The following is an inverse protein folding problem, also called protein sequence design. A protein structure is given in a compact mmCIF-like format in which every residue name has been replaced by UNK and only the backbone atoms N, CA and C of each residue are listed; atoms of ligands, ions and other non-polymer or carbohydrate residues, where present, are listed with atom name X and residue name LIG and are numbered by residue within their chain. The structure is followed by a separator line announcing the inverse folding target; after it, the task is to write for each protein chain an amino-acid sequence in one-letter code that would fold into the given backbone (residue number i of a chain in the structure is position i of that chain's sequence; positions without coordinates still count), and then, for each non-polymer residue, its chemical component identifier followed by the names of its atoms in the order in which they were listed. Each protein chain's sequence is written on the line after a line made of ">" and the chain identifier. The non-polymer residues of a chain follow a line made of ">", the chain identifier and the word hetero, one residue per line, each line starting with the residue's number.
data_IF_962414888550
#
_entry.id   IF_962414888550
#
_cell.length_a   1.000
_cell.length_b   1.000
_cell.length_c   1.000
_cell.angle_alpha   90.00
_cell.angle_beta   90.00
_cell.angle_gamma   90.00
#
_symmetry.space_group_name_H-M   'P 1'
#
loop_
_entity.id
_entity.type
_entity.pdbx_description
1 polymer ?
#
# COMPACT_ATOMS: atom_id res chain seq x y z
N UNK A 1 19.52 13.34 -28.27
CA UNK A 1 19.00 11.87 -27.41
C UNK A 1 19.59 11.58 -26.31
N UNK A 2 19.56 10.86 -24.78
CA UNK A 2 19.32 10.90 -23.94
C UNK A 2 20.88 9.40 -24.40
N UNK A 3 22.02 9.38 -24.10
CA UNK A 3 22.64 8.40 -24.06
C UNK A 3 22.50 7.13 -23.21
N UNK A 4 22.28 5.84 -23.83
CA UNK A 4 21.80 4.67 -23.49
C UNK A 4 22.86 5.04 -22.08
N UNK A 5 24.12 4.88 -22.26
CA UNK A 5 24.72 4.59 -21.20
C UNK A 5 24.85 4.92 -20.25
N UNK A 6 24.19 6.32 -20.63
CA UNK A 6 24.05 7.38 -19.01
C UNK A 6 22.93 6.91 -18.33
N UNK A 7 21.71 6.29 -18.85
CA UNK A 7 20.63 5.74 -18.60
C UNK A 7 20.54 4.57 -17.53
N UNK A 8 21.57 3.59 -18.10
CA UNK A 8 22.12 2.22 -17.32
C UNK A 8 23.00 2.90 -16.41
N UNK A 9 23.90 3.38 -16.53
CA UNK A 9 24.60 4.08 -15.28
C UNK A 9 23.77 4.86 -14.16
N UNK A 10 22.78 5.80 -14.16
CA UNK A 10 21.83 6.27 -13.67
C UNK A 10 20.81 5.22 -13.09
N UNK A 11 20.35 4.34 -13.80
CA UNK A 11 19.40 3.07 -12.47
C UNK A 11 20.43 2.40 -12.14
N UNK A 12 21.77 2.27 -12.50
CA UNK A 12 22.35 1.20 -11.63
C UNK A 12 23.03 2.00 -10.22
N UNK A 13 23.29 2.98 -10.46
CA UNK A 13 23.77 4.04 -9.32
C UNK A 13 22.64 4.27 -8.29
N UNK A 14 21.16 3.67 -8.59
CA UNK A 14 19.77 3.96 -8.06
C UNK A 14 19.97 2.91 -7.60
N UNK A 15 19.80 1.44 -8.06
CA UNK A 15 19.82 0.18 -7.61
C UNK A 15 21.21 -0.14 -6.56
N UNK A 16 22.56 0.52 -6.49
CA UNK A 16 23.74 0.33 -5.28
C UNK A 16 23.59 1.44 -4.69
N UNK A 17 22.92 2.47 -4.68
CA UNK A 17 22.82 3.49 -3.71
C UNK A 17 21.77 3.18 -3.13
N UNK A 18 20.71 2.18 -3.08
CA UNK A 18 19.89 1.93 -1.65
C UNK A 18 20.45 1.62 -0.26
N UNK A 19 20.52 3.08 0.28
CA UNK A 19 21.08 2.77 1.80
C UNK A 19 20.30 2.17 2.31
N UNK A 20 21.37 0.84 2.74
CA UNK A 20 20.47 0.14 4.80
C UNK A 20 19.53 0.94 5.38
N UNK A 21 18.04 1.24 5.67
CA UNK A 21 17.26 1.66 6.44
C UNK A 21 18.70 2.14 7.96
N UNK A 22 18.52 3.74 7.66
CA UNK A 22 19.03 4.63 8.78
C UNK A 22 18.51 4.02 10.30
N UNK A 23 19.50 3.66 11.28
CA UNK A 23 18.46 3.01 12.60
C UNK A 23 18.52 4.41 13.22
N UNK A 24 18.89 5.53 12.99
CA UNK A 24 18.26 7.03 13.72
C UNK A 24 16.63 7.18 13.59
N UNK A 25 15.85 7.05 12.24
CA UNK A 25 14.66 7.25 12.28
C UNK A 25 13.46 6.45 13.31
N UNK A 26 12.69 6.87 13.83
CA UNK A 26 11.72 6.45 14.92
C UNK A 26 10.27 6.00 14.13
N UNK A 27 10.76 4.65 13.15
CA UNK A 27 9.51 3.95 12.19
C UNK A 27 8.49 4.20 12.94
N UNK A 28 8.12 3.94 14.36
CA UNK A 28 6.72 3.99 15.00
C UNK A 28 6.61 4.57 16.07
N UNK A 29 5.92 5.22 16.24
CA UNK A 29 4.81 6.01 17.99
C UNK A 29 3.44 5.43 18.18
N UNK A 30 3.69 4.48 17.57
CA UNK A 30 2.70 3.17 19.22
C UNK A 30 2.69 3.41 20.04
N UNK A 31 1.91 3.50 21.27
CA UNK A 31 2.08 3.38 23.03
C UNK A 31 2.17 2.03 23.08
N UNK A 32 2.10 1.05 22.06
CA UNK A 32 1.94 -0.40 22.20
C UNK A 32 2.75 -0.84 21.02
N UNK A 33 3.79 -1.95 20.87
CA UNK A 33 4.35 -1.86 19.49
C UNK A 33 4.03 -3.13 18.87
N UNK A 34 3.40 -3.71 19.91
CA UNK A 34 2.95 -5.30 19.69
C UNK A 34 2.04 -5.24 18.83
N UNK A 35 1.26 -4.06 18.84
CA UNK A 35 -0.29 -3.79 17.83
C UNK A 35 -0.04 -3.19 16.90
N UNK A 36 1.36 -2.85 16.53
CA UNK A 36 1.49 -1.98 15.20
C UNK A 36 1.07 -3.08 14.35
N UNK A 37 0.47 -2.47 13.12
CA UNK A 37 0.02 -3.14 11.56
C UNK A 37 1.08 -3.21 11.11
N UNK A 38 2.20 -2.84 10.85
CA UNK A 38 3.23 -2.85 9.84
C UNK A 38 4.85 -3.18 11.31
N UNK A 39 4.42 -4.12 12.37
CA UNK A 39 5.21 -4.53 12.96
C UNK A 39 6.36 -3.21 13.60
N UNK A 40 6.27 -2.47 14.25
CA UNK A 40 7.26 -1.28 14.25
C UNK A 40 7.36 -0.19 13.39
N UNK A 41 6.63 -0.63 11.98
CA UNK A 41 6.91 0.69 11.04
C UNK A 41 5.63 1.24 9.97
N UNK A 42 4.87 1.46 11.35
CA UNK A 42 4.04 2.31 11.07
C UNK A 42 4.17 3.89 10.18
N UNK A 43 4.91 4.67 10.82
CA UNK A 43 5.45 5.57 10.35
C UNK A 43 6.16 5.59 9.17
N UNK A 44 6.20 4.65 8.54
CA UNK A 44 6.54 4.66 6.87
C UNK A 44 5.85 5.62 5.67
N UNK A 45 6.43 6.39 5.04
CA UNK A 45 5.68 7.19 4.27
C UNK A 45 6.42 6.60 2.60
N UNK A 46 5.28 6.94 2.06
CA UNK A 46 5.58 6.60 0.29
C UNK A 46 5.81 5.24 0.38
N UNK A 47 4.92 4.55 0.39
CA UNK A 47 4.90 2.74 0.35
C UNK A 47 3.75 2.08 -0.58
N UNK A 48 4.11 1.54 -1.13
CA UNK A 48 2.88 0.31 -1.62
C UNK A 48 3.07 -0.89 -0.18
N UNK A 49 1.61 -1.06 -0.03
CA UNK A 49 1.72 -2.14 1.18
C UNK A 49 0.37 -3.12 0.28
N UNK A 50 0.31 -4.29 1.73
CA UNK A 50 -0.86 -5.33 1.07
C UNK A 50 -1.36 -5.48 2.18
N UNK A 51 -2.80 -5.83 2.54
CA UNK A 51 -3.54 -6.19 3.42
C UNK A 51 -3.83 -7.92 3.09
N UNK A 52 -3.48 -8.69 3.73
CA UNK A 52 -3.95 -9.82 3.50
C UNK A 52 -5.13 -10.42 4.11
N UNK A 53 -6.15 -10.55 4.21
CA UNK A 53 -7.35 -10.80 4.75
C UNK A 53 -7.47 -12.40 4.89
N UNK A 54 -7.61 -12.90 6.17
CA UNK A 54 -7.73 -14.20 6.07
C UNK A 54 -9.21 -14.46 6.56
N UNK A 55 -9.93 -15.19 5.79
CA UNK A 55 -11.19 -15.15 6.80
C UNK A 55 -11.50 -16.95 6.83
N UNK A 56 -11.85 -17.77 8.08
CA UNK A 56 -12.31 -18.84 8.06
C UNK A 56 -13.70 -19.76 7.61
N UNK A 57 -14.01 -19.67 6.77
CA UNK A 57 -15.39 -20.50 6.29
C UNK A 57 -15.23 -22.22 6.45
N UNK A 58 -15.82 -22.55 6.64
CA UNK A 58 -16.41 -24.39 6.63
C UNK A 58 -14.90 -24.63 7.08
N UNK A 59 -14.39 -24.74 7.84
CA UNK A 59 -12.80 -24.99 8.34
C UNK A 59 -11.76 -25.07 7.10
N UNK A 60 -12.41 -24.21 6.01
CA UNK A 60 -10.83 -24.14 5.22
C UNK A 60 -10.57 -22.38 5.06
N UNK A 61 -9.42 -22.01 5.53
CA UNK A 61 -9.02 -20.80 5.32
C UNK A 61 -8.68 -20.06 3.58
N UNK A 62 -9.98 -19.03 3.76
CA UNK A 62 -9.64 -18.35 2.29
C UNK A 62 -8.78 -16.62 2.92
N UNK A 63 -7.50 -16.56 1.73
CA UNK A 63 -6.71 -15.86 1.47
C UNK A 63 -6.90 -14.38 0.65
N UNK A 64 -7.67 -13.83 1.24
CA UNK A 64 -7.84 -12.38 0.01
C UNK A 64 -6.76 -11.46 0.22
N UNK A 65 -6.01 -10.84 -0.75
CA UNK A 65 -5.21 -9.90 -0.84
C UNK A 65 -5.94 -8.39 -1.01
N UNK A 66 -5.15 -7.21 -0.84
CA UNK A 66 -5.70 -5.66 -1.30
C UNK A 66 -4.09 -5.31 -1.08
N UNK A 67 -3.94 -4.68 -2.09
CA UNK A 67 -2.84 -3.64 -2.40
C UNK A 67 -3.45 -2.36 -2.43
N UNK A 68 -2.49 -1.05 -1.93
CA UNK A 68 -2.53 0.05 -1.68
C UNK A 68 -1.09 0.76 -1.67
N UNK A 69 -1.40 1.90 -1.89
CA UNK A 69 -0.51 2.89 -1.90
C UNK A 69 -0.52 4.23 -0.84
N UNK A 70 0.78 4.17 -0.24
CA UNK A 70 0.46 5.51 0.68
C UNK A 70 1.94 7.23 -0.03
N UNK A 71 1.38 7.76 0.27
CA UNK A 71 2.47 9.24 0.14
C UNK A 71 2.91 9.27 1.45
N UNK A 72 2.27 10.03 2.39
CA UNK A 72 2.05 10.22 3.67
C UNK A 72 2.31 8.81 4.11
N UNK A 73 2.46 8.79 5.96
CA UNK A 73 2.40 7.37 6.98
C UNK A 73 1.83 6.88 6.32
N UNK A 74 1.86 5.57 6.74
CA UNK A 74 0.94 4.99 6.48
C UNK A 74 -0.25 4.27 7.92
N UNK A 75 0.48 4.79 8.78
CA UNK A 75 -0.41 5.00 10.25
C UNK A 75 -1.47 6.00 9.89
N UNK A 76 -1.87 6.75 9.21
CA UNK A 76 -2.81 7.67 9.05
C UNK A 76 -3.47 6.42 8.11
N UNK A 77 -2.86 6.08 6.73
CA UNK A 77 -3.60 5.35 6.16
C UNK A 77 -4.32 4.73 6.53
N UNK A 78 -3.96 3.70 7.69
CA UNK A 78 -4.63 2.75 8.52
C UNK A 78 -5.55 3.25 9.02
N UNK A 79 -5.39 4.39 9.44
CA UNK A 79 -6.81 5.24 10.60
C UNK A 79 -7.61 5.54 9.68
N UNK A 80 -7.35 5.38 8.24
CA UNK A 80 -8.63 5.95 7.44
C UNK A 80 -9.33 4.66 7.07
N UNK A 81 -8.29 3.64 7.13
CA UNK A 81 -9.38 2.15 6.45
C UNK A 81 -9.87 1.84 8.12
N UNK A 82 -9.27 1.91 9.29
CA UNK A 82 -10.27 1.75 10.48
C UNK A 82 -11.33 2.45 10.14
N UNK A 83 -11.45 3.65 9.81
CA UNK A 83 -12.55 4.24 10.12
C UNK A 83 -13.77 3.68 8.99
N UNK A 84 -13.01 3.41 8.01
CA UNK A 84 -13.96 2.82 6.84
C UNK A 84 -14.56 1.63 7.53
N UNK A 85 -13.89 0.91 8.32
CA UNK A 85 -14.14 -0.58 8.72
C UNK A 85 -15.20 -0.24 9.77
N UNK A 86 -15.42 0.40 10.59
CA UNK A 86 -16.43 1.17 11.70
C UNK A 86 -17.45 1.36 11.03
N UNK A 87 -17.76 2.73 10.65
CA UNK A 87 -18.61 3.68 9.58
C UNK A 87 -19.04 3.28 8.32
N UNK A 88 -20.42 2.44 8.23
CA UNK A 88 -21.23 1.85 7.56
C UNK A 88 -21.20 2.80 6.01
N UNK A 89 -21.01 4.47 6.69
CA UNK A 89 -21.13 5.29 5.43
C UNK A 89 -20.11 5.25 4.77
N UNK A 90 -18.74 4.58 4.99
CA UNK A 90 -17.55 4.63 4.23
C UNK A 90 -17.19 2.83 3.43
N UNK A 91 -18.34 2.05 3.70
CA UNK A 91 -18.17 0.54 3.17
C UNK A 91 -17.59 0.73 2.59
N UNK A 92 -18.22 1.48 1.10
CA UNK A 92 -17.56 1.51 -0.21
C UNK A 92 -16.43 2.14 -0.74
N UNK A 93 -15.84 3.07 0.39
CA UNK A 93 -14.53 3.87 -0.26
C UNK A 93 -13.30 2.91 -0.75
N UNK A 94 -13.20 1.51 -0.61
CA UNK A 94 -12.59 0.90 -1.06
C UNK A 94 -12.54 -0.67 -1.00
N UNK A 95 -12.05 -1.49 -1.95
CA UNK A 95 -12.79 -2.86 -2.06
C UNK A 95 -12.23 -3.33 -0.74
N UNK A 96 -11.36 -3.21 -0.47
CA UNK A 96 -11.36 -4.05 1.28
C UNK A 96 -12.32 -3.03 2.26
N UNK A 97 -12.82 -2.38 2.05
CA UNK A 97 -13.34 -1.99 3.09
C UNK A 97 -14.61 -2.78 2.68
N UNK A 98 -15.02 -2.95 1.31
CA UNK A 98 -16.48 -3.55 0.84
C UNK A 98 -16.28 -4.83 1.37
N UNK A 99 -15.04 -5.77 1.42
CA UNK A 99 -14.98 -7.34 1.71
C UNK A 99 -15.00 -7.48 2.79
N UNK A 100 -14.28 -6.54 4.09
CA UNK A 100 -14.55 -6.38 5.22
C UNK A 100 -15.90 -6.46 5.97
N UNK A 101 -16.86 -5.42 5.16
CA UNK A 101 -18.68 -5.34 5.83
C UNK A 101 -18.98 -6.60 5.54
N UNK A 102 -18.83 -7.51 4.32
CA UNK A 102 -19.46 -8.75 3.66
C UNK A 102 -19.02 -9.68 5.15
N UNK A 103 -17.83 -9.77 5.36
CA UNK A 103 -18.06 -10.48 6.31
C UNK A 103 -18.43 -10.32 7.60
N UNK A 104 -18.64 -9.16 8.21
CA UNK A 104 -19.36 -8.67 9.37
C UNK A 104 -20.58 -8.57 9.34
N UNK A 105 -21.14 -8.15 8.28
CA UNK A 105 -22.64 -8.55 7.86
C UNK A 105 -23.27 -9.80 7.72
N UNK A 106 -22.17 -11.40 7.72
CA UNK A 106 -22.02 -12.62 7.83
C UNK A 106 -21.49 -13.41 8.89
N UNK A 107 -21.49 -12.06 10.09
CA UNK A 107 -20.98 -12.53 11.55
C UNK A 107 -19.72 -13.56 11.88
N UNK A 108 -19.58 -13.35 10.65
CA UNK A 108 -18.18 -14.25 10.59
C UNK A 108 -16.31 -13.77 10.79
N UNK A 109 -15.81 -14.42 11.78
CA UNK A 109 -14.57 -13.96 12.23
C UNK A 109 -13.50 -13.46 11.18
N UNK A 110 -12.59 -12.53 10.89
CA UNK A 110 -11.46 -12.51 10.50
C UNK A 110 -10.31 -11.73 10.78
N UNK A 111 -9.23 -12.06 9.90
CA UNK A 111 -7.47 -11.45 10.35
C UNK A 111 -7.20 -10.76 9.20
N UNK A 112 -6.67 -9.67 9.13
CA UNK A 112 -6.47 -8.64 8.64
C UNK A 112 -4.77 -8.30 8.66
N UNK A 113 -3.94 -9.11 8.30
CA UNK A 113 -2.48 -8.68 8.38
C UNK A 113 -1.94 -7.80 7.13
N UNK A 114 -0.94 -6.84 7.61
CA UNK A 114 -0.47 -5.78 6.72
C UNK A 114 0.97 -5.56 6.31
N UNK A 115 1.82 -5.89 5.38
CA UNK A 115 3.12 -6.05 5.16
C UNK A 115 3.43 -4.62 3.93
N UNK A 116 4.63 -4.53 3.51
CA UNK A 116 4.99 -2.86 3.11
C UNK A 116 5.69 -4.36 2.08
N UNK A 117 4.87 -4.04 0.65
CA UNK A 117 5.45 -4.77 -0.54
C UNK A 117 6.53 -3.56 -1.28
N UNK A 118 6.70 -2.46 -1.25
CA UNK A 118 7.85 -1.55 -1.69
C UNK A 118 8.03 -0.24 -1.36
N UNK A 119 9.15 0.53 -1.36
CA UNK A 119 9.77 1.72 -0.33
C UNK A 119 9.74 2.66 -1.91
N UNK A 120 8.82 3.84 -2.42
CA UNK A 120 9.15 4.25 -3.56
C UNK A 120 9.26 5.75 -3.30
N UNK A 121 10.00 6.58 -3.67
CA UNK A 121 9.29 8.16 -3.11
C UNK A 121 8.60 8.56 -4.22
N UNK A 122 7.69 9.70 -3.45
CA UNK A 122 6.40 9.91 -4.03
C UNK A 122 7.07 11.29 -4.82
N UNK A 123 7.62 10.62 -6.33
CA UNK A 123 8.10 11.61 -7.48
C UNK A 123 7.31 11.64 -8.39
N UNK A 124 7.21 12.62 -8.99
CA UNK A 124 6.83 12.66 -10.53
C UNK A 124 8.15 12.41 -11.61
N UNK A 125 7.70 11.41 -12.94
CA UNK A 125 9.01 11.38 -13.79
C UNK A 125 8.92 13.02 -14.74
N UNK A 126 9.87 12.24 -15.43
CA UNK A 126 9.76 13.95 -16.41
C UNK A 126 8.73 13.52 -17.42
N UNK A 127 7.85 12.89 -17.72
CA UNK A 127 6.88 12.31 -18.48
C UNK A 127 5.39 12.46 -17.65
N UNK A 128 5.36 13.45 -16.52
CA UNK A 128 4.65 13.60 -15.37
C UNK A 128 3.92 12.26 -14.84
N UNK A 129 4.16 11.57 -14.95
CA UNK A 129 3.75 10.12 -14.64
C UNK A 129 4.48 9.87 -12.94
N UNK A 130 3.68 9.58 -11.80
CA UNK A 130 4.11 9.21 -10.27
C UNK A 130 4.58 8.14 -9.88
N UNK A 131 5.84 7.79 -9.55
CA UNK A 131 6.48 6.41 -9.48
C UNK A 131 5.23 5.50 -8.49
N UNK A 132 4.86 6.40 -7.60
CA UNK A 132 4.50 5.67 -6.59
C UNK A 132 3.25 5.00 -6.95
N UNK A 133 2.12 5.84 -8.20
CA UNK A 133 1.34 5.56 -8.66
C UNK A 133 1.62 4.06 -9.16
N UNK A 134 2.23 4.43 -10.13
CA UNK A 134 3.09 3.54 -11.17
C UNK A 134 3.66 2.21 -10.47
N UNK A 135 4.56 2.27 -9.32
CA UNK A 135 4.70 0.97 -8.38
C UNK A 135 2.97 0.25 -7.92
N UNK A 136 2.36 1.11 -7.72
CA UNK A 136 1.09 0.39 -7.16
C UNK A 136 0.66 -0.50 -7.80
N UNK A 137 0.36 -0.15 -9.38
CA UNK A 137 -0.07 -0.48 -11.02
C UNK A 137 0.13 -1.85 -10.95
N UNK A 138 1.48 -1.78 -10.97
CA UNK A 138 2.27 -2.92 -11.47
C UNK A 138 2.42 -3.92 -9.93
N UNK A 139 2.39 -3.78 -8.87
CA UNK A 139 2.15 -4.86 -7.96
C UNK A 139 0.57 -5.45 -8.14
N UNK A 140 -0.35 -4.46 -8.19
CA UNK A 140 -1.79 -5.15 -8.61
C UNK A 140 -1.78 -5.85 -10.13
N UNK A 141 -0.80 -5.01 -10.82
CA UNK A 141 -0.91 -6.28 -12.08
C UNK A 141 -0.21 -7.46 -12.22
N UNK A 142 0.80 -7.65 -11.05
CA UNK A 142 1.70 -8.70 -10.66
C UNK A 142 1.32 -9.86 -9.65
N UNK A 143 0.03 -9.60 -8.94
CA UNK A 143 -0.32 -10.02 -8.42
C UNK A 143 -1.44 -11.31 -8.73
N UNK A 144 -1.40 -12.07 -7.99
CA UNK A 144 -2.21 -13.32 -8.21
C UNK A 144 -3.50 -13.09 -8.27
N UNK A 145 -4.56 -12.83 -9.55
CA UNK A 145 -6.08 -12.47 -9.24
C UNK A 145 -6.71 -13.46 -9.15
N UNK A 146 -6.80 -14.63 -8.77
CA UNK A 146 -7.61 -15.30 -8.20
C UNK A 146 -7.38 -14.96 -6.38
N UNK A 147 -6.86 -14.68 -6.18
CA UNK A 147 -6.82 -13.91 -4.56
C UNK A 147 -6.50 -12.40 -4.30
N UNK A 148 -6.88 -11.55 -5.49
CA UNK A 148 -6.76 -10.32 -5.46
C UNK A 148 -8.02 -9.46 -5.53
N UNK A 149 -8.23 -8.42 -4.27
CA UNK A 149 -9.39 -7.45 -3.67
C UNK A 149 -9.69 -6.52 -5.07
N UNK A 150 -8.34 -5.67 -5.56
CA UNK A 150 -7.93 -4.77 -6.56
C UNK A 150 -9.30 -4.76 -7.56
N UNK A 151 -10.01 -4.25 -7.97
CA UNK A 151 -10.80 -4.13 -9.32
C UNK A 151 -10.05 -3.26 -10.15
N UNK A 152 -9.83 -3.58 -11.33
CA UNK A 152 -8.98 -3.38 -12.49
C UNK A 152 -9.65 -1.92 -12.61
N UNK A 153 -10.70 -1.14 -12.43
CA UNK A 153 -11.43 -0.13 -12.71
C UNK A 153 -11.44 1.57 -11.80
N UNK A 154 -10.73 0.88 -10.98
CA UNK A 154 -10.03 1.87 -9.66
C UNK A 154 -8.37 1.77 -10.23
N UNK A 155 -7.77 1.33 -11.22
CA UNK A 155 -6.00 1.51 -11.53
C UNK A 155 -6.09 2.72 -12.54
N UNK A 156 -7.13 2.95 -13.31
CA UNK A 156 -7.59 4.10 -14.15
C UNK A 156 -7.25 5.51 -13.57
N UNK A 157 -7.92 5.34 -12.35
CA UNK A 157 -8.04 6.76 -12.06
C UNK A 157 -6.79 7.95 -11.26
N UNK A 158 -7.47 9.22 -11.65
CA UNK A 158 -6.07 10.27 -12.13
C UNK A 158 -5.22 10.21 -10.83
N UNK A 159 -3.69 10.33 -11.19
CA UNK A 159 -2.79 10.39 -10.29
C UNK A 159 -3.25 11.62 -8.90
N UNK A 160 -3.27 10.90 -8.00
CA UNK A 160 -3.97 12.06 -6.68
C UNK A 160 -2.61 13.24 -5.45
N UNK A 161 -1.47 12.90 -6.24
CA UNK A 161 -0.33 13.25 -5.88
C UNK A 161 0.35 13.82 -7.35
N UNK A 162 -0.55 14.43 -8.39
CA UNK A 162 -0.37 15.57 -9.37
C UNK A 162 0.04 16.96 -8.93
N UNK A 163 -0.90 17.21 -7.83
CA UNK A 163 -0.83 18.61 -7.37
C UNK A 163 0.00 19.04 -5.92
N UNK A 164 0.71 17.93 -5.99
CA UNK A 164 1.40 18.03 -4.37
C UNK A 164 3.17 17.93 -4.93
N UNK A 165 3.40 19.00 -4.00
CA UNK A 165 5.05 19.21 -4.34
C UNK A 165 5.70 17.71 -3.84
N UNK A 166 6.64 17.66 -5.02
CA UNK A 166 7.54 16.28 -4.26
C UNK A 166 8.34 16.47 -3.22
N UNK A 167 7.72 15.65 -1.95
CA UNK A 167 8.57 15.54 -1.12
C UNK A 167 10.17 15.21 -1.48
N UNK A 168 10.92 16.03 -0.77
CA UNK A 168 12.27 15.96 -1.31
C UNK A 168 13.00 13.95 -1.18
#
# INVERSE_FOLDING_TARGET
>A
MPNMKRLISNHNKRVLNQQPIDQTTNYCNCRDKSKCPLVGACLSSSIVYSAKVTTVSHNDPTIMTYIGMTGGDFKARFNNHKKSFHNETYKKETELSKYIWSWKESNTSFNIQWNILNRIPTRMTAHGQCNLCTEEKLAILSADKASLLNKRSENVSKCRHRNRPSQP
#
